data_IF_572541752416
#
_entry.id   IF_572541752416
#
_cell.length_a   1.000
_cell.length_b   1.000
_cell.length_c   1.000
_cell.angle_alpha   90.00
_cell.angle_beta   90.00
_cell.angle_gamma   90.00
#
_symmetry.space_group_name_H-M   'P 1'
#
loop_
_entity.id
_entity.type
_entity.pdbx_description
1 polymer ?
#
# COMPACT_ATOMS: atom_id res chain seq x y z
N UNK A 1 18.48 -21.60 13.32
CA UNK A 1 16.96 -22.39 13.26
C UNK A 1 15.92 -21.21 13.65
N UNK A 2 15.67 -20.41 12.72
CA UNK A 2 13.89 -19.81 13.18
C UNK A 2 12.95 -20.76 12.96
N UNK A 3 12.12 -21.47 13.86
CA UNK A 3 11.41 -22.61 13.97
C UNK A 3 10.34 -22.57 13.32
N UNK A 4 9.97 -23.73 12.41
CA UNK A 4 8.29 -23.78 11.47
C UNK A 4 7.08 -23.15 12.40
N UNK A 5 7.16 -23.03 13.38
CA UNK A 5 6.64 -21.91 14.32
C UNK A 5 6.15 -20.62 13.81
N UNK A 6 7.47 -20.01 13.58
CA UNK A 6 7.40 -18.39 13.19
C UNK A 6 6.76 -18.73 11.85
N UNK A 7 7.37 -19.50 10.84
CA UNK A 7 6.41 -19.23 9.65
C UNK A 7 4.96 -19.89 9.31
N UNK A 8 4.74 -20.79 10.43
CA UNK A 8 3.13 -21.15 10.54
C UNK A 8 2.55 -19.77 11.14
N UNK A 9 2.71 -19.57 12.04
CA UNK A 9 2.31 -18.16 12.78
C UNK A 9 2.21 -17.05 11.65
N UNK A 10 2.99 -16.56 11.34
CA UNK A 10 3.58 -15.49 9.89
C UNK A 10 1.94 -15.48 8.49
N UNK A 11 2.58 -17.07 8.51
CA UNK A 11 1.09 -17.78 7.02
C UNK A 11 -0.53 -17.39 7.77
N UNK A 12 -0.36 -17.55 9.17
CA UNK A 12 -1.79 -17.35 9.73
C UNK A 12 -2.35 -15.67 9.76
N UNK A 13 -1.18 -14.70 10.05
CA UNK A 13 -1.24 -13.57 10.04
C UNK A 13 -1.44 -12.72 8.86
N UNK A 14 -0.76 -13.56 7.64
CA UNK A 14 -0.87 -12.88 6.31
C UNK A 14 -2.71 -13.09 5.92
N UNK A 15 -2.80 -14.85 5.99
CA UNK A 15 -4.34 -14.91 5.70
C UNK A 15 -5.05 -14.11 6.29
N UNK A 16 -5.22 -14.46 7.64
CA UNK A 16 -6.34 -13.09 8.35
C UNK A 16 -6.14 -11.47 7.90
N UNK A 17 -5.19 -11.39 7.37
CA UNK A 17 -4.80 -9.81 6.91
C UNK A 17 -5.48 -9.53 5.51
N UNK A 18 -5.35 -10.88 4.62
CA UNK A 18 -5.31 -10.82 2.99
C UNK A 18 -7.70 -10.57 3.11
N UNK A 19 -7.50 -11.84 3.83
CA UNK A 19 -9.13 -12.03 3.77
C UNK A 19 -9.88 -10.58 5.01
N UNK A 20 -9.33 -9.91 5.66
CA UNK A 20 -10.11 -8.94 6.30
C UNK A 20 -10.00 -7.64 5.25
N UNK A 21 -8.74 -7.85 4.29
CA UNK A 21 -8.37 -6.03 3.40
C UNK A 21 -9.25 -6.72 2.19
N UNK A 22 -9.53 -8.14 2.04
CA UNK A 22 -10.69 -8.71 1.08
C UNK A 22 -11.95 -8.15 1.33
N UNK A 23 -12.23 -7.89 2.58
CA UNK A 23 -13.75 -7.43 2.73
C UNK A 23 -13.68 -6.30 2.97
N UNK A 24 -12.83 -5.39 3.03
CA UNK A 24 -12.94 -3.97 2.90
C UNK A 24 -14.16 -3.48 2.00
N UNK A 25 -14.02 -3.84 0.32
CA UNK A 25 -14.66 -3.02 -0.44
C UNK A 25 -16.25 -3.56 -0.39
N UNK A 26 -16.83 -4.68 0.65
CA UNK A 26 -17.77 -4.95 1.06
C UNK A 26 -18.44 -3.93 1.60
N UNK A 27 -17.78 -3.88 2.85
CA UNK A 27 -17.93 -2.85 3.97
C UNK A 27 -18.24 -1.46 3.55
N UNK A 28 -17.13 -0.73 2.21
CA UNK A 28 -17.15 0.21 2.03
C UNK A 28 -18.77 0.69 1.13
N UNK A 29 -18.67 -0.65 0.53
CA UNK A 29 -20.25 -0.63 -0.21
C UNK A 29 -21.19 -0.26 0.70
N UNK A 30 -21.60 -0.96 1.89
CA UNK A 30 -22.41 -0.79 2.59
C UNK A 30 -22.41 0.52 3.58
N UNK A 31 -21.32 1.28 3.69
CA UNK A 31 -21.30 2.33 3.89
C UNK A 31 -21.37 3.64 2.70
N UNK A 32 -21.85 3.08 1.21
CA UNK A 32 -21.36 4.53 0.47
C UNK A 32 -22.42 5.52 0.55
N UNK A 33 -22.98 5.93 1.89
CA UNK A 33 -23.50 7.71 2.38
C UNK A 33 -22.47 8.02 2.97
N UNK A 34 -21.61 7.54 3.45
CA UNK A 34 -20.43 8.51 4.09
C UNK A 34 -19.83 8.60 2.89
N UNK A 35 -18.93 9.99 3.06
CA UNK A 35 -18.44 10.53 1.72
C UNK A 35 -16.85 9.84 1.92
N UNK A 36 -15.41 9.18 0.94
CA UNK A 36 -14.69 9.57 0.90
C UNK A 36 -13.59 10.05 1.69
N UNK A 37 -13.71 11.59 2.32
CA UNK A 37 -12.88 12.43 3.32
C UNK A 37 -13.38 12.08 4.23
N UNK A 38 -14.77 11.67 4.64
CA UNK A 38 -15.48 11.29 6.15
C UNK A 38 -14.40 10.03 6.68
N UNK A 39 -14.66 9.00 5.67
CA UNK A 39 -14.01 7.77 5.80
C UNK A 39 -12.58 7.51 6.26
N UNK A 40 -11.90 8.84 5.74
CA UNK A 40 -10.60 9.15 6.01
C UNK A 40 -10.25 9.32 7.15
N UNK A 41 -10.86 10.68 7.48
CA UNK A 41 -11.11 11.31 8.50
C UNK A 41 -10.95 10.04 9.62
N UNK A 42 -12.27 9.32 10.07
CA UNK A 42 -12.82 8.08 10.89
C UNK A 42 -11.08 7.05 10.98
N UNK A 43 -10.53 7.17 9.66
CA UNK A 43 -9.82 6.08 9.92
C UNK A 43 -8.02 6.73 10.53
N UNK A 44 -8.13 7.85 10.03
CA UNK A 44 -6.87 8.86 10.61
C UNK A 44 -7.09 9.16 12.18
N UNK A 45 -8.29 9.33 12.43
CA UNK A 45 -8.60 9.68 14.17
C UNK A 45 -8.65 8.29 15.02
N UNK A 46 -8.59 7.21 14.52
CA UNK A 46 -8.59 6.09 14.92
C UNK A 46 -7.57 5.38 14.80
N UNK A 47 -6.57 5.44 13.84
CA UNK A 47 -5.03 4.73 13.65
C UNK A 47 -4.21 5.46 14.52
N UNK A 48 -4.04 7.08 15.09
CA UNK A 48 -3.45 7.97 15.84
C UNK A 48 -3.50 7.20 17.85
N UNK A 49 -4.21 6.84 17.85
CA UNK A 49 -4.64 6.68 19.63
C UNK A 49 -4.29 5.03 19.41
N UNK A 50 -4.44 4.59 18.14
CA UNK A 50 -4.16 3.01 18.73
C UNK A 50 -2.88 2.56 17.96
N UNK A 51 -2.07 3.30 16.77
CA UNK A 51 -0.93 3.33 17.08
C UNK A 51 0.22 3.85 18.32
N UNK A 52 -0.29 5.04 18.74
CA UNK A 52 0.10 5.73 20.05
C UNK A 52 0.36 4.56 21.02
N UNK A 53 -0.73 3.80 21.43
CA UNK A 53 -0.46 2.76 22.39
C UNK A 53 0.31 1.80 22.06
N UNK A 54 0.26 1.12 20.64
CA UNK A 54 1.28 -0.27 20.19
C UNK A 54 2.80 0.74 20.39
N UNK A 55 2.87 2.00 20.39
CA UNK A 55 4.21 2.62 20.42
C UNK A 55 4.37 2.63 21.94
N UNK A 56 3.91 3.06 22.79
CA UNK A 56 4.09 3.03 24.28
C UNK A 56 4.23 1.20 24.69
N UNK A 57 3.45 0.67 24.22
CA UNK A 57 4.00 -0.71 24.78
C UNK A 57 5.05 -1.36 24.11
N UNK A 58 5.92 -1.10 22.83
CA UNK A 58 6.98 -1.24 21.83
C UNK A 58 7.83 -0.69 22.83
N UNK A 59 7.82 0.78 23.47
CA UNK A 59 9.02 1.58 24.01
C UNK A 59 9.31 2.09 22.36
N UNK A 60 8.70 2.10 21.48
CA UNK A 60 8.74 2.84 20.06
C UNK A 60 9.13 4.44 20.06
N UNK A 61 8.72 4.90 20.93
CA UNK A 61 8.99 6.47 20.91
C UNK A 61 10.54 7.26 20.71
N UNK A 62 11.57 6.40 20.91
CA UNK A 62 12.72 6.67 20.78
C UNK A 62 13.29 6.80 19.48
N UNK A 63 12.84 5.59 18.61
CA UNK A 63 12.82 5.80 17.18
C UNK A 63 12.07 7.21 16.25
N UNK A 64 10.90 7.08 16.72
CA UNK A 64 10.00 8.19 16.51
C UNK A 64 10.78 9.40 16.34
N UNK A 65 11.05 10.15 17.62
CA UNK A 65 11.87 11.45 17.73
C UNK A 65 13.18 11.26 17.37
N UNK A 66 13.91 9.80 16.49
CA UNK A 66 15.48 9.47 16.07
C UNK A 66 14.85 9.80 14.69
N UNK A 67 13.57 9.68 14.10
CA UNK A 67 13.64 10.40 12.61
C UNK A 67 12.85 11.47 12.38
N UNK A 68 12.57 12.30 13.67
CA UNK A 68 11.95 13.83 13.66
C UNK A 68 13.21 14.21 13.52
N UNK A 69 14.24 14.04 14.12
CA UNK A 69 15.50 14.81 13.86
C UNK A 69 16.27 14.75 12.79
N UNK A 70 16.27 13.69 12.17
CA UNK A 70 16.72 13.57 10.29
C UNK A 70 15.86 13.82 9.58
N UNK A 71 16.37 15.41 8.91
CA UNK A 71 15.39 15.92 7.73
C UNK A 71 15.42 15.15 6.28
N UNK A 72 16.34 14.52 6.26
CA UNK A 72 16.67 13.64 5.07
C UNK A 72 15.56 12.32 5.24
N UNK A 73 15.20 11.67 6.47
CA UNK A 73 14.19 10.81 7.05
C UNK A 73 13.21 10.98 6.91
N UNK A 74 12.69 12.09 7.40
CA UNK A 74 11.29 12.87 7.35
C UNK A 74 11.07 13.54 5.79
N UNK A 75 11.79 13.89 4.96
CA UNK A 75 11.41 13.72 3.83
C UNK A 75 10.93 12.58 3.02
N UNK A 76 11.67 11.74 3.44
CA UNK A 76 10.84 10.21 3.00
C UNK A 76 9.53 9.79 3.20
N UNK A 77 9.73 9.99 4.75
CA UNK A 77 8.25 10.06 4.85
C UNK A 77 7.29 10.48 4.76
N UNK A 78 7.15 12.06 4.31
CA UNK A 78 6.21 12.86 3.59
C UNK A 78 6.34 12.55 2.25
N UNK A 79 7.68 12.06 1.24
CA UNK A 79 6.99 10.99 0.39
C UNK A 79 6.08 10.00 0.24
N UNK A 80 6.51 9.18 1.14
CA UNK A 80 6.26 7.56 1.41
C UNK A 80 4.29 7.60 1.72
N UNK A 81 4.33 8.67 2.67
CA UNK A 81 3.06 9.58 3.24
C UNK A 81 2.01 9.98 2.34
N UNK A 82 2.62 10.53 1.34
CA UNK A 82 1.95 11.31 0.23
C UNK A 82 1.07 10.59 -1.02
N UNK A 83 2.37 9.32 -1.03
CA UNK A 83 1.98 8.55 -2.15
C UNK A 83 0.62 7.22 -1.76
N UNK A 84 1.18 6.59 0.01
CA UNK A 84 0.23 5.98 0.42
C UNK A 84 -1.42 6.82 0.50
N UNK A 85 -1.45 8.07 0.83
CA UNK A 85 -2.72 9.19 0.67
C UNK A 85 -3.31 8.76 -1.12
N UNK A 86 -2.59 9.72 -1.79
CA UNK A 86 -2.80 9.12 -3.04
C UNK A 86 -3.31 7.93 -3.54
N UNK A 87 -2.73 6.99 -3.39
CA UNK A 87 -3.10 5.56 -3.65
C UNK A 87 -4.64 5.00 -2.74
N UNK A 88 -4.85 5.40 -1.43
CA UNK A 88 -6.19 5.14 -0.82
C UNK A 88 -6.90 6.02 -1.16
N UNK A 89 -7.20 7.56 -1.83
CA UNK A 89 -8.00 8.10 -2.55
C UNK A 89 -8.34 7.76 -3.25
N UNK A 90 -7.56 7.38 -4.28
CA UNK A 90 -7.97 6.89 -5.59
C UNK A 90 -8.86 5.26 -5.27
N UNK A 91 -8.23 4.29 -4.24
CA UNK A 91 -9.04 3.36 -3.97
C UNK A 91 -10.18 3.72 -3.46
N UNK A 92 -10.14 4.47 -2.64
CA UNK A 92 -12.16 4.60 -2.19
C UNK A 92 -12.85 5.57 -3.41
N UNK A 93 -12.22 6.32 -3.96
CA UNK A 93 -13.29 6.68 -5.20
C UNK A 93 -13.08 5.41 -6.14
N UNK A 94 -12.36 4.61 -6.15
CA UNK A 94 -13.03 3.86 -7.69
C UNK A 94 -13.64 2.86 -7.13
N UNK A 95 -13.88 2.57 -5.49
CA UNK A 95 -15.21 1.55 -5.27
C UNK A 95 -16.04 2.23 -4.79
N UNK A 96 -16.37 3.26 -4.77
CA UNK A 96 -17.52 4.33 -4.64
C UNK A 96 -18.04 4.73 -5.78
N UNK A 97 -17.37 4.90 -7.25
CA UNK A 97 -18.04 4.94 -8.32
C UNK A 97 -17.85 3.74 -9.31
N UNK A 98 -18.33 2.63 -8.69
CA UNK A 98 -18.39 0.88 -8.60
C UNK A 98 -16.97 0.94 -9.86
N UNK A 99 -16.32 1.12 -9.86
CA UNK A 99 -14.91 0.99 -10.52
C UNK A 99 -13.80 -0.25 -10.23
N UNK A 100 -14.83 -1.52 -9.70
CA UNK A 100 -13.86 -2.15 -8.28
C UNK A 100 -13.09 -2.64 -9.19
N UNK A 101 -13.46 -3.29 -10.56
CA UNK A 101 -12.71 -4.03 -11.54
C UNK A 101 -10.82 -3.55 -12.07
N UNK A 102 -11.43 -2.26 -12.33
CA UNK A 102 -10.31 -1.28 -12.56
C UNK A 102 -9.46 -1.27 -11.60
N UNK A 103 -9.86 -1.51 -9.95
CA UNK A 103 -8.61 -1.35 -8.67
C UNK A 103 -8.53 -2.73 -8.57
N UNK A 104 -9.38 -3.48 -9.07
CA UNK A 104 -8.48 -4.98 -8.79
C UNK A 104 -7.62 -5.21 -9.73
N UNK A 105 -7.80 -4.77 -10.83
CA UNK A 105 -6.52 -4.54 -11.82
C UNK A 105 -5.41 -3.80 -11.52
N UNK A 106 -5.58 -2.85 -11.25
CA UNK A 106 -4.65 -1.96 -10.30
C UNK A 106 -3.39 -2.54 -9.33
N UNK A 107 -4.42 -3.85 -8.54
CA UNK A 107 -3.31 -4.99 -7.67
C UNK A 107 -2.89 -5.94 -8.21
N UNK A 108 -3.38 -6.45 -9.63
CA UNK A 108 -2.73 -7.43 -10.60
C UNK A 108 -1.58 -6.78 -10.78
N UNK A 109 -1.29 -5.82 -11.66
CA UNK A 109 -0.09 -4.39 -11.95
C UNK A 109 0.43 -4.93 -11.35
N UNK A 110 0.43 -4.44 -9.95
CA UNK A 110 1.16 -3.52 -8.68
C UNK A 110 2.46 -5.15 -8.09
N UNK A 111 1.97 -5.70 -8.05
CA UNK A 111 3.75 -6.79 -8.00
C UNK A 111 4.96 -6.82 -9.42
N UNK A 112 4.44 -7.02 -10.42
CA UNK A 112 4.96 -6.38 -11.90
C UNK A 112 5.93 -4.68 -11.62
N UNK A 113 4.84 -4.24 -11.58
CA UNK A 113 5.43 -2.58 -11.40
C UNK A 113 6.73 -3.08 -10.09
N UNK A 114 6.40 -3.57 -9.05
CA UNK A 114 7.41 -3.69 -7.79
C UNK A 114 8.83 -4.24 -8.23
N UNK A 115 8.33 -5.46 -9.12
CA UNK A 115 9.08 -6.48 -9.90
C UNK A 115 10.45 -5.32 -10.56
N UNK A 116 9.78 -4.70 -11.60
CA UNK A 116 10.61 -3.71 -12.30
C UNK A 116 11.00 -3.23 -11.67
N UNK A 117 10.57 -2.25 -10.73
CA UNK A 117 11.48 -1.00 -9.53
C UNK A 117 11.88 -1.45 -9.15
N UNK A 118 12.17 -2.74 -7.96
CA UNK A 118 12.93 -3.55 -7.73
C UNK A 118 14.30 -4.07 -8.75
N UNK A 119 14.33 -4.47 -10.12
CA UNK A 119 15.06 -4.70 -10.69
C UNK A 119 16.04 -3.10 -11.14
N UNK A 120 15.55 -1.81 -11.64
CA UNK A 120 15.39 -1.06 -11.70
C UNK A 120 16.55 -0.39 -11.16
N UNK A 121 15.99 0.04 -8.91
CA UNK A 121 16.55 0.69 -8.60
C UNK A 121 17.43 -0.25 -7.28
N UNK A 122 16.80 -1.22 -7.34
CA UNK A 122 18.32 -1.96 -6.63
C UNK A 122 19.23 -3.07 -7.26
N UNK A 123 18.82 -2.91 -8.31
CA UNK A 123 19.62 -4.39 -9.14
C UNK A 123 19.02 -5.45 -9.40
N UNK A 124 17.90 -6.03 -8.77
CA UNK A 124 17.67 -6.96 -8.59
C UNK A 124 17.45 -8.08 -10.04
N UNK A 125 17.68 -9.04 -10.45
CA UNK A 125 17.94 -9.70 -11.60
C UNK A 125 16.84 -10.05 -11.74
N UNK A 126 15.64 -10.24 -12.96
CA UNK A 126 14.59 -10.63 -12.71
C UNK A 126 14.98 -12.29 -13.94
N UNK A 127 14.13 -13.17 -13.45
CA UNK A 127 14.31 -14.67 -13.62
C UNK A 127 13.27 -14.33 -14.80
N UNK A 128 13.24 -15.50 -15.92
CA UNK A 128 12.42 -15.66 -16.81
C UNK A 128 11.26 -15.76 -16.69
N UNK A 129 10.54 -16.35 -15.58
CA UNK A 129 9.22 -16.59 -14.92
C UNK A 129 8.44 -15.18 -14.71
N UNK A 130 9.59 -14.15 -14.10
CA UNK A 130 9.06 -12.60 -14.03
C UNK A 130 8.65 -11.86 -15.04
N UNK A 131 9.47 -11.95 -16.03
CA UNK A 131 9.13 -11.41 -17.39
C UNK A 131 8.00 -11.96 -17.94
N UNK A 132 7.75 -13.33 -18.34
CA UNK A 132 6.73 -13.77 -18.80
C UNK A 132 5.55 -13.39 -17.59
N UNK A 133 5.64 -13.06 -16.87
CA UNK A 133 4.35 -12.60 -15.85
C UNK A 133 4.37 -11.14 -16.05
N UNK A 134 5.63 -10.38 -16.22
CA UNK A 134 5.03 -8.72 -17.09
C UNK A 134 4.60 -8.91 -18.18
N UNK A 135 4.86 -9.74 -19.06
CA UNK A 135 3.92 -9.91 -20.31
C UNK A 135 2.41 -10.25 -20.11
N UNK A 136 2.51 -10.95 -19.63
CA UNK A 136 0.94 -11.48 -18.88
C UNK A 136 0.11 -10.58 -18.55
N UNK A 137 0.62 -9.60 -17.50
CA UNK A 137 -0.13 -8.34 -17.06
C UNK A 137 -0.60 -7.35 -18.24
N UNK A 138 0.76 -6.78 -19.29
CA UNK A 138 0.48 -6.20 -20.29
C UNK A 138 -0.24 -6.71 -21.13
N UNK A 139 -0.66 -7.91 -21.04
CA UNK A 139 -1.93 -8.12 -22.29
C UNK A 139 -3.22 -8.41 -21.80
N UNK A 140 -2.95 -8.37 -20.12
CA UNK A 140 -4.68 -8.39 -19.13
C UNK A 140 -4.71 -6.71 -19.26
N UNK A 141 -3.69 -5.60 -19.27
CA UNK A 141 -3.94 -4.17 -19.21
C UNK A 141 -4.59 -4.36 -21.26
N UNK A 142 -3.61 -4.80 -21.86
CA UNK A 142 -4.71 -4.70 -23.38
C UNK A 142 -5.62 -4.86 -23.95
N UNK A 143 -5.88 -6.29 -23.06
CA UNK A 143 -7.29 -6.82 -22.98
C UNK A 143 -8.61 -5.87 -22.28
N UNK A 144 -7.99 -4.86 -21.49
CA UNK A 144 -8.71 -4.27 -20.97
C UNK A 144 -9.04 -3.23 -21.76
N UNK A 145 -8.24 -2.55 -21.83
CA UNK A 145 -8.27 -1.17 -22.73
C UNK A 145 -9.05 -1.43 -23.89
N UNK A 146 -8.85 -2.35 -24.96
CA UNK A 146 -9.79 -3.13 -25.92
C UNK A 146 -11.09 -3.07 -25.68
N UNK A 147 -11.63 -3.69 -24.06
CA UNK A 147 -12.71 -4.02 -23.62
C UNK A 147 -13.77 -2.73 -23.57
N UNK A 148 -12.61 -1.95 -22.83
CA UNK A 148 -12.89 -0.32 -22.32
C UNK A 148 -13.37 0.96 -23.35
N UNK A 149 -12.23 0.82 -23.79
CA UNK A 149 -11.72 1.86 -25.16
C UNK A 149 -11.44 2.76 -24.38
N UNK A 150 -10.97 2.46 -22.98
CA UNK A 150 -10.08 3.75 -22.08
C UNK A 150 -8.64 3.00 -21.49
N UNK A 151 -8.16 4.04 -20.80
CA UNK A 151 -6.95 3.39 -20.47
C UNK A 151 -7.11 3.42 -18.96
N UNK A 152 -6.91 2.16 -18.40
CA UNK A 152 -7.09 2.62 -17.08
C UNK A 152 -6.49 2.82 -16.30
N UNK A 153 -6.39 4.44 -16.01
CA UNK A 153 -6.19 5.48 -15.62
C UNK A 153 -5.87 4.55 -13.77
N UNK A 154 -7.13 4.64 -13.18
CA UNK A 154 -7.27 4.03 -11.81
C UNK A 154 -6.14 3.05 -11.40
N UNK A 155 -6.06 1.73 -12.10
CA UNK A 155 -5.45 0.73 -12.11
C UNK A 155 -4.06 1.04 -11.94
N UNK A 156 -3.57 2.21 -13.12
CA UNK A 156 -1.79 2.24 -13.61
C UNK A 156 -1.61 3.46 -12.21
N UNK A 157 -2.67 4.48 -11.35
CA UNK A 157 -2.18 5.15 -10.48
C UNK A 157 -2.22 4.79 -9.32
N UNK A 158 -3.51 3.51 -9.07
CA UNK A 158 -2.96 2.45 -7.68
C UNK A 158 -1.44 1.74 -7.82
N UNK A 159 -1.31 1.14 -8.93
CA UNK A 159 -0.01 0.46 -9.19
C UNK A 159 1.27 1.23 -9.07
N UNK A 160 1.55 2.38 -9.26
CA UNK A 160 2.48 2.95 -9.88
C UNK A 160 2.71 3.44 -7.82
N UNK A 161 1.83 4.13 -7.64
CA UNK A 161 1.59 4.63 -6.10
C UNK A 161 2.08 3.98 -5.10
N UNK A 162 1.67 2.44 -4.97
CA UNK A 162 1.97 1.77 -4.04
C UNK A 162 3.19 1.23 -3.78
N UNK A 163 3.25 0.73 -5.24
CA UNK A 163 5.15 0.66 -5.77
C UNK A 163 5.81 1.18 -5.52
N UNK A 164 5.99 2.39 -6.28
CA UNK A 164 6.75 3.68 -5.26
C UNK A 164 6.65 3.68 -3.76
N UNK A 165 5.43 3.61 -3.29
CA UNK A 165 5.75 3.90 -1.71
C UNK A 165 6.07 2.46 -0.97
N UNK A 166 6.18 1.50 -1.72
CA UNK A 166 7.29 0.21 -1.41
C UNK A 166 8.44 0.53 -1.23
N UNK A 167 8.98 0.97 -2.88
CA UNK A 167 10.45 1.13 -2.61
C UNK A 167 10.83 2.04 -1.98
N UNK A 168 10.39 3.21 -1.85
CA UNK A 168 10.61 4.16 -0.90
C UNK A 168 10.52 3.87 0.33
N UNK A 169 9.71 2.91 1.12
CA UNK A 169 10.21 2.68 2.34
C UNK A 169 11.18 1.59 2.52
N UNK A 170 11.75 0.66 1.33
CA UNK A 170 12.37 -0.05 1.31
C UNK A 170 13.60 0.54 1.45
N UNK A 171 14.18 1.41 0.91
CA UNK A 171 15.29 2.52 0.99
C UNK A 171 15.44 3.20 2.00
N UNK A 172 14.17 4.00 2.80
CA UNK A 172 14.27 4.37 4.15
C UNK A 172 14.53 3.53 5.24
N UNK A 173 14.53 2.42 5.26
CA UNK A 173 14.69 1.64 6.52
C UNK A 173 14.56 1.99 7.65
N UNK A 174 13.43 2.49 7.78
CA UNK A 174 12.29 3.20 8.73
C UNK A 174 11.70 1.62 9.13
N UNK A 175 11.73 1.65 10.75
CA UNK A 175 11.13 1.08 11.13
C UNK A 175 9.31 0.91 10.79
N UNK A 176 8.54 -0.06 10.77
CA UNK A 176 7.18 -0.02 10.39
C UNK A 176 6.26 0.59 11.32
N UNK A 177 6.59 0.94 12.44
CA UNK A 177 5.55 0.91 13.56
C UNK A 177 5.68 2.82 13.89
N UNK A 178 6.91 2.86 13.98
CA UNK A 178 7.83 4.60 14.41
C UNK A 178 6.93 5.65 12.99
N UNK A 179 7.26 4.46 11.93
CA UNK A 179 7.11 5.13 10.02
C UNK A 179 5.35 5.25 9.94
N UNK A 180 4.74 4.16 10.52
CA UNK A 180 3.59 4.42 9.90
C UNK A 180 2.83 5.62 11.02
N UNK A 181 3.29 5.51 12.08
CA UNK A 181 2.78 6.45 12.94
C UNK A 181 3.00 7.62 12.09
N UNK A 182 4.37 8.12 11.94
CA UNK A 182 4.44 9.56 10.87
C UNK A 182 4.34 9.82 10.13
N UNK A 183 3.56 8.59 8.98
CA UNK A 183 2.46 8.76 8.12
C UNK A 183 1.29 9.16 8.21
N UNK A 184 1.07 8.45 8.96
CA UNK A 184 -0.67 8.94 9.66
C UNK A 184 -0.79 10.50 10.03
N UNK A 185 0.40 11.06 10.88
CA UNK A 185 0.29 12.49 11.59
C UNK A 185 0.52 13.66 10.07
N UNK A 186 1.21 12.94 8.87
CA UNK A 186 1.97 13.65 8.33
C UNK A 186 0.50 13.71 7.33
N UNK A 187 -0.43 13.21 7.08
CA UNK A 187 -1.72 12.77 6.62
C UNK A 187 -2.51 13.37 6.86
N UNK A 188 -2.91 13.74 8.66
CA UNK A 188 -3.91 14.24 9.68
C UNK A 188 -3.92 15.72 9.28
#
# INVERSE_FOLDING_TARGET
MRTTDETTKGAWATTAAFLTWGLVPLYWKAVEAISAHEMIAWRVLWALPFLAVFLTMGRGWSHVRAVLRKRHVMAVVVVSASLIAVNWFVFIEAVADNRVLEASLGYYINPLVNVLLGAAFLGEKLGRAQWIAVGLAAAGVAVLVVATGTLPVTALVLALTFAAYGLVRKLAHVEAMPGLFLEVVVVS
#
